data_IF_230403008091
#
_entry.id   IF_230403008091
#
_cell.length_a   1.000
_cell.length_b   1.000
_cell.length_c   1.000
_cell.angle_alpha   90.00
_cell.angle_beta   90.00
_cell.angle_gamma   90.00
#
_symmetry.space_group_name_H-M   'P 1'
#
loop_
_entity.id
_entity.type
_entity.pdbx_description
1 polymer ?
#
# COMPACT_ATOMS: atom_id res chain seq x y z
N UNK A 1 -19.46 -24.73 3.68
CA UNK A 1 -18.35 -24.39 4.36
C UNK A 1 -18.38 -23.26 2.86
N UNK A 2 -18.39 -21.96 3.39
CA UNK A 2 -18.15 -21.02 2.30
C UNK A 2 -16.15 -20.53 3.09
N UNK A 3 -15.60 -21.26 1.63
CA UNK A 3 -13.94 -20.63 1.90
C UNK A 3 -13.95 -19.05 1.31
N UNK A 4 -14.06 -18.42 2.66
CA UNK A 4 -13.98 -16.99 1.84
C UNK A 4 -12.85 -16.49 1.51
N UNK A 5 -12.19 -16.66 0.31
CA UNK A 5 -10.84 -16.41 -0.48
C UNK A 5 -10.76 -14.79 -0.07
N UNK A 6 -10.45 -14.03 1.01
CA UNK A 6 -10.27 -12.83 0.90
C UNK A 6 -9.00 -12.46 0.46
N UNK A 7 -8.85 -12.05 -0.53
CA UNK A 7 -7.35 -11.10 -0.85
C UNK A 7 -7.27 -9.96 -0.51
N UNK A 8 -5.90 -9.72 -0.40
CA UNK A 8 -5.34 -8.70 0.33
C UNK A 8 -5.77 -7.54 -0.50
N UNK A 9 -7.10 -6.87 0.26
CA UNK A 9 -7.69 -5.20 -0.18
C UNK A 9 -7.04 -4.33 0.83
N UNK A 10 -6.54 -3.71 0.37
CA UNK A 10 -5.82 -2.02 0.71
C UNK A 10 -7.16 -1.39 0.32
N UNK A 11 -7.97 -0.97 1.38
CA UNK A 11 -9.41 -0.15 1.07
C UNK A 11 -9.12 1.01 1.53
N UNK A 12 -8.46 2.16 0.84
CA UNK A 12 -8.75 3.56 1.39
C UNK A 12 -10.23 3.93 0.56
N UNK A 13 -10.90 4.16 1.72
CA UNK A 13 -12.33 4.49 1.03
C UNK A 13 -12.58 5.47 -0.05
N UNK A 14 -12.02 6.49 0.74
CA UNK A 14 -11.53 7.95 -0.17
C UNK A 14 -10.89 8.25 -1.88
N UNK A 15 -9.93 7.01 -1.72
CA UNK A 15 -9.39 6.72 -3.16
C UNK A 15 -10.78 5.90 -4.04
N UNK A 16 -11.17 5.18 -3.11
CA UNK A 16 -12.57 4.44 -3.62
C UNK A 16 -13.45 5.29 -4.07
N UNK A 17 -13.93 6.39 -3.28
CA UNK A 17 -14.51 7.03 -3.56
C UNK A 17 -14.12 8.16 -4.91
N UNK A 18 -13.31 8.94 -4.46
CA UNK A 18 -12.66 10.26 -5.18
C UNK A 18 -11.93 9.56 -7.02
N UNK A 19 -11.50 8.70 -6.94
CA UNK A 19 -10.73 7.77 -8.05
C UNK A 19 -11.21 6.85 -9.00
N UNK A 20 -13.23 7.16 -8.93
CA UNK A 20 -13.44 5.92 -10.00
C UNK A 20 -14.25 4.75 -9.36
N UNK A 21 -14.15 4.21 -7.60
CA UNK A 21 -14.24 3.44 -7.30
C UNK A 21 -13.48 1.90 -7.00
N UNK A 22 -13.85 1.13 -6.82
CA UNK A 22 -13.21 -0.51 -6.99
C UNK A 22 -12.98 -0.50 -8.17
N UNK A 23 -12.99 -0.49 -8.74
CA UNK A 23 -12.90 -0.52 -10.45
C UNK A 23 -11.53 -0.02 -10.99
N UNK A 24 -11.29 1.40 -10.59
CA UNK A 24 -9.94 1.66 -11.24
C UNK A 24 -8.64 1.19 -10.32
N UNK A 25 -8.95 1.25 -9.03
CA UNK A 25 -7.64 -0.29 -8.26
C UNK A 25 -7.97 -1.31 -8.70
N UNK A 26 -8.82 -1.94 -9.17
CA UNK A 26 -8.60 -3.31 -9.71
C UNK A 26 -8.08 -3.08 -10.90
N UNK A 27 -8.04 -2.12 -12.16
CA UNK A 27 -7.60 -1.98 -13.21
C UNK A 27 -5.65 -1.74 -12.99
N UNK A 28 -5.75 -0.87 -11.74
CA UNK A 28 -4.02 -0.50 -11.43
C UNK A 28 -3.78 -1.71 -10.52
N UNK A 29 -4.34 -2.60 -10.07
CA UNK A 29 -3.51 -3.80 -9.34
C UNK A 29 -3.62 -5.17 -10.50
N UNK A 30 -4.54 -5.00 -11.40
CA UNK A 30 -4.22 -6.01 -12.74
C UNK A 30 -3.16 -5.44 -13.63
N UNK A 31 -3.11 -4.14 -13.70
CA UNK A 31 -1.84 -3.91 -14.57
C UNK A 31 -0.44 -4.05 -13.58
N UNK A 32 -0.46 -4.26 -12.80
CA UNK A 32 0.89 -5.01 -11.50
C UNK A 32 1.01 -6.61 -11.77
N UNK A 33 -0.31 -7.06 -11.72
CA UNK A 33 -0.21 -8.06 -11.02
C UNK A 33 1.13 -8.98 -11.99
N UNK A 34 1.21 -8.95 -12.77
CA UNK A 34 2.58 -9.61 -13.99
C UNK A 34 3.73 -8.85 -13.66
N UNK A 35 4.05 -8.07 -12.61
CA UNK A 35 5.21 -7.55 -12.18
C UNK A 35 5.77 -8.63 -10.91
N UNK A 36 7.48 -8.53 -10.92
CA UNK A 36 8.25 -8.86 -10.23
C UNK A 36 8.11 -8.50 -9.06
N UNK A 37 8.52 -8.76 -8.22
CA UNK A 37 9.35 -8.26 -6.68
C UNK A 37 10.22 -6.90 -6.89
N UNK A 38 11.19 -7.24 -7.77
CA UNK A 38 12.47 -6.89 -7.69
C UNK A 38 11.71 -5.40 -9.04
N UNK A 39 10.81 -5.19 -10.20
CA UNK A 39 10.26 -5.00 -10.63
C UNK A 39 9.14 -3.38 -10.13
N UNK A 40 8.35 -4.16 -8.62
CA UNK A 40 7.47 -3.59 -8.00
C UNK A 40 8.38 -2.46 -7.29
N UNK A 41 9.28 -3.08 -6.54
CA UNK A 41 9.86 -1.86 -5.51
C UNK A 41 11.45 -1.12 -6.64
N UNK A 42 11.58 -1.43 -7.64
CA UNK A 42 11.98 -0.24 -8.71
C UNK A 42 11.07 0.61 -9.44
N UNK A 43 9.83 0.06 -9.40
CA UNK A 43 8.85 0.93 -9.58
C UNK A 43 8.13 2.18 -8.85
N UNK A 44 7.91 1.30 -7.05
CA UNK A 44 7.94 2.06 -5.92
C UNK A 44 8.95 3.21 -5.78
N UNK A 45 10.19 2.91 -6.10
CA UNK A 45 11.27 4.19 -5.75
C UNK A 45 10.62 5.07 -7.07
N UNK A 46 10.92 4.82 -7.69
CA UNK A 46 10.98 5.98 -9.41
C UNK A 46 9.41 6.34 -8.92
N UNK A 47 8.15 6.03 -8.58
CA UNK A 47 7.03 6.76 -7.87
C UNK A 47 7.35 7.66 -6.84
N UNK A 48 8.69 7.61 -6.09
CA UNK A 48 8.72 8.98 -5.18
C UNK A 48 8.93 9.96 -5.07
N UNK A 49 8.99 10.30 -6.75
CA UNK A 49 9.63 11.35 -7.19
C UNK A 49 8.64 12.00 -9.07
N UNK A 50 7.91 11.06 -9.14
CA UNK A 50 6.77 11.39 -10.27
C UNK A 50 5.67 12.08 -10.03
N UNK A 51 5.81 13.45 -10.76
CA UNK A 51 4.90 13.55 -10.42
C UNK A 51 3.20 13.35 -10.98
N UNK A 52 2.72 13.12 -9.98
CA UNK A 52 0.92 12.71 -10.67
C UNK A 52 -0.04 13.68 -10.44
N UNK A 53 -1.34 14.02 -11.02
CA UNK A 53 -2.54 14.29 -10.72
C UNK A 53 -2.42 14.60 -8.83
N UNK A 54 -2.64 15.64 -8.61
CA UNK A 54 -2.85 15.94 -6.91
C UNK A 54 -4.64 15.44 -6.66
N UNK A 55 -3.89 14.59 -5.56
CA UNK A 55 -5.78 14.45 -5.10
C UNK A 55 -5.51 14.39 -3.20
N UNK A 56 -6.34 15.16 -2.89
CA UNK A 56 -6.64 14.89 -1.52
C UNK A 56 -6.99 13.70 -1.04
N UNK A 57 -6.00 12.96 -0.18
CA UNK A 57 -5.94 11.58 0.35
C UNK A 57 -5.72 11.95 2.21
N UNK A 58 -6.59 10.47 3.10
CA UNK A 58 -6.45 10.83 4.38
C UNK A 58 -4.75 10.14 4.65
N UNK A 59 -4.17 10.68 5.71
CA UNK A 59 -2.94 10.49 6.23
C UNK A 59 -2.70 8.64 6.80
N UNK A 60 -3.64 8.19 7.49
CA UNK A 60 -3.47 7.32 8.13
C UNK A 60 -3.42 5.71 8.00
N UNK A 61 -2.44 4.55 7.23
CA UNK A 61 -2.68 3.30 7.30
C UNK A 61 -3.06 2.65 9.01
N UNK A 62 -3.71 1.54 8.99
CA UNK A 62 -3.65 0.87 9.84
C UNK A 62 -4.31 -0.37 8.86
N UNK A 63 -3.67 -1.51 9.82
CA UNK A 63 -3.81 -3.04 9.25
C UNK A 63 -4.61 -3.50 10.38
N UNK A 64 -5.79 -4.16 10.15
CA UNK A 64 -6.52 -4.44 11.06
C UNK A 64 -7.81 -4.64 10.78
N UNK A 65 -9.17 -5.69 11.48
CA UNK A 65 -10.00 -6.30 11.08
C UNK A 65 -11.62 -4.95 10.59
N UNK A 66 -11.01 -4.02 11.02
CA UNK A 66 -11.93 -2.89 10.60
C UNK A 66 -11.74 -1.30 10.92
N UNK A 67 -12.71 -0.70 10.35
CA UNK A 67 -12.21 0.71 10.72
C UNK A 67 -12.82 0.91 11.88
N UNK A 68 -11.14 1.37 12.77
CA UNK A 68 -11.68 2.28 13.90
C UNK A 68 -11.97 3.36 14.00
N UNK A 69 -11.72 4.47 12.80
CA UNK A 69 -11.67 5.59 12.45
C UNK A 69 -12.32 5.57 11.14
N UNK A 70 -12.31 6.64 10.32
CA UNK A 70 -12.79 7.14 9.01
C UNK A 70 -11.63 7.57 8.38
N UNK A 71 -10.90 7.85 9.31
CA UNK A 71 -9.16 8.25 8.48
C UNK A 71 -8.15 7.00 8.48
N UNK A 72 -8.90 5.88 9.25
CA UNK A 72 -8.04 4.77 8.81
C UNK A 72 -8.24 4.22 7.58
N UNK A 73 -7.08 3.57 7.19
CA UNK A 73 -6.85 2.81 5.80
C UNK A 73 -6.74 1.07 6.34
N UNK A 74 -7.50 0.33 5.74
CA UNK A 74 -7.45 -1.16 6.38
C UNK A 74 -6.53 -1.85 5.27
N UNK A 75 -5.94 -2.98 5.85
CA UNK A 75 -5.37 -4.08 4.85
C UNK A 75 -5.83 -5.20 5.86
N UNK A 76 -6.56 -6.09 5.11
CA UNK A 76 -6.53 -7.52 5.56
C UNK A 76 -7.26 -8.34 4.69
N UNK A 77 -6.94 -9.80 4.74
CA UNK A 77 -6.83 -10.60 5.70
C UNK A 77 -6.18 -12.36 5.06
N UNK A 78 -5.02 -12.36 5.48
CA UNK A 78 -4.31 -13.96 5.82
C UNK A 78 -3.49 -13.93 7.27
N UNK A 79 -3.67 -15.61 7.47
CA UNK A 79 -2.16 -15.39 8.66
C UNK A 79 -0.97 -15.46 8.22
N UNK A 80 -0.76 -15.11 6.73
CA UNK A 80 1.03 -14.59 6.11
C UNK A 80 0.40 -13.20 5.12
N UNK A 81 1.11 -12.56 5.28
CA UNK A 81 1.65 -11.08 4.03
C UNK A 81 2.11 -11.81 2.74
N UNK A 82 1.12 -11.92 1.63
CA UNK A 82 1.86 -12.21 0.22
C UNK A 82 2.76 -10.97 0.05
N UNK A 83 3.76 -11.18 -0.18
CA UNK A 83 4.85 -9.92 -0.07
C UNK A 83 4.36 -9.15 -1.41
N UNK A 84 4.34 -10.09 -2.65
CA UNK A 84 4.15 -9.66 -3.96
C UNK A 84 2.76 -8.31 -4.02
N UNK A 85 1.71 -9.24 -3.68
CA UNK A 85 -0.01 -8.28 -3.26
C UNK A 85 0.60 -7.08 -2.55
N UNK A 86 0.93 -7.16 -1.32
CA UNK A 86 1.68 -6.02 -0.65
C UNK A 86 2.27 -5.03 -1.23
N UNK A 87 3.16 -5.45 -1.96
CA UNK A 87 3.89 -4.13 -3.30
C UNK A 87 2.76 -3.80 -4.26
N UNK A 88 2.68 -4.58 -4.83
CA UNK A 88 1.50 -4.13 -5.93
C UNK A 88 0.36 -3.49 -5.35
N UNK A 89 0.09 -3.88 -4.19
CA UNK A 89 -1.15 -2.57 -3.62
C UNK A 89 -0.46 -1.32 -3.31
N UNK A 90 0.81 -1.16 -2.56
CA UNK A 90 1.83 0.11 -2.50
C UNK A 90 1.44 0.33 -3.27
N UNK A 91 2.15 -0.01 -5.13
CA UNK A 91 2.06 0.90 -6.21
C UNK A 91 1.17 1.43 -6.53
N UNK A 92 0.27 1.10 -6.54
CA UNK A 92 -1.31 1.18 -7.04
C UNK A 92 -1.99 2.80 -6.03
N UNK A 93 -1.73 2.56 -4.64
CA UNK A 93 -1.72 3.52 -3.54
C UNK A 93 -0.93 5.02 -3.92
N UNK A 94 0.15 4.63 -4.10
CA UNK A 94 1.28 5.67 -4.53
C UNK A 94 1.03 6.53 -6.01
N UNK A 95 0.44 5.42 -6.61
CA UNK A 95 -0.70 6.57 -7.68
C UNK A 95 -1.66 6.95 -7.76
N UNK A 96 -2.04 7.13 -6.90
CA UNK A 96 -3.47 7.67 -6.54
C UNK A 96 -3.05 8.61 -5.62
N UNK A 97 -1.87 8.82 -5.34
CA UNK A 97 -1.66 9.99 -4.21
C UNK A 97 -0.65 11.15 -3.92
N UNK A 98 -0.71 12.16 -3.94
CA UNK A 98 0.29 13.38 -3.95
C UNK A 98 1.90 12.43 -3.49
N UNK A 99 2.60 13.19 -4.63
CA UNK A 99 3.64 12.62 -4.10
C UNK A 99 4.46 13.04 -3.29
N UNK A 100 3.78 14.26 -1.97
CA UNK A 100 4.53 14.48 -0.95
C UNK A 100 4.08 13.61 0.20
N UNK A 101 3.12 12.99 -0.29
CA UNK A 101 2.57 11.73 1.04
C UNK A 101 3.21 10.56 0.60
N UNK A 102 3.81 10.48 -0.19
CA UNK A 102 4.69 8.72 -0.50
C UNK A 102 5.42 8.38 0.46
N UNK A 103 6.69 8.94 0.57
CA UNK A 103 7.29 8.53 1.72
C UNK A 103 6.70 8.39 3.33
N UNK A 104 5.47 9.09 3.41
CA UNK A 104 4.82 8.98 4.69
C UNK A 104 4.01 7.48 4.73
N UNK A 105 3.40 7.12 3.35
CA UNK A 105 2.81 5.91 3.29
C UNK A 105 3.96 4.25 3.63
N UNK A 106 4.58 5.14 3.03
CA UNK A 106 5.61 3.72 3.02
C UNK A 106 6.43 3.16 4.71
N UNK A 107 6.53 4.41 5.15
CA UNK A 107 6.63 4.71 6.56
C UNK A 107 5.77 3.90 7.97
N UNK A 108 4.90 4.51 7.46
CA UNK A 108 3.49 4.02 8.20
C UNK A 108 2.93 2.48 8.23
N UNK A 109 3.10 2.01 6.65
CA UNK A 109 3.11 0.95 6.07
C UNK A 109 4.02 -0.46 6.88
N UNK A 110 5.47 0.54 7.12
CA UNK A 110 6.49 -0.59 7.66
C UNK A 110 6.11 -0.17 9.77
N UNK A 111 5.84 0.42 9.97
CA UNK A 111 5.17 0.90 11.22
C UNK A 111 4.34 -0.21 11.52
N UNK A 112 3.34 -0.37 10.82
CA UNK A 112 1.72 -1.04 10.87
C UNK A 112 2.09 -2.34 10.62
N UNK A 113 3.03 -2.42 9.67
CA UNK A 113 3.49 -4.36 9.31
C UNK A 113 3.93 -4.63 10.60
N UNK A 114 4.63 -4.28 11.06
CA UNK A 114 5.54 -4.69 12.44
C UNK A 114 5.24 -4.97 13.66
N UNK A 115 3.48 -4.51 13.75
CA UNK A 115 2.18 -5.04 14.94
C UNK A 115 2.25 -6.31 14.59
N UNK A 116 1.83 -6.77 12.93
CA UNK A 116 1.24 -7.77 12.50
C UNK A 116 2.36 -9.17 12.20
N UNK A 117 2.95 -8.81 11.47
CA UNK A 117 3.78 -9.48 10.76
C UNK A 117 5.76 -9.01 11.04
N UNK A 118 6.05 -9.22 11.41
CA UNK A 118 7.59 -9.01 11.95
C UNK A 118 8.26 -9.43 10.47
N UNK A 119 8.67 -10.57 10.49
CA UNK A 119 9.32 -11.03 8.98
C UNK A 119 9.44 -9.86 7.80
N UNK A 120 7.53 -10.21 7.96
CA UNK A 120 7.42 -9.18 6.29
C UNK A 120 7.76 -7.51 6.49
N UNK A 121 7.43 -7.25 7.93
CA UNK A 121 7.87 -5.93 7.92
C UNK A 121 9.28 -5.73 8.09
N UNK A 122 10.45 -6.52 8.44
CA UNK A 122 11.85 -6.16 8.45
C UNK A 122 12.46 -6.57 7.25
N UNK A 123 11.84 -7.76 6.29
CA UNK A 123 11.68 -7.61 4.90
C UNK A 123 11.49 -5.96 3.68
N UNK A 124 10.17 -5.56 4.23
CA UNK A 124 9.92 -4.84 3.68
C UNK A 124 10.86 -3.22 4.60
N UNK A 125 11.32 -3.36 5.04
CA UNK A 125 11.98 -1.99 5.80
C UNK A 125 13.31 -1.75 5.21
N UNK A 126 14.16 -3.67 5.09
CA UNK A 126 15.52 -3.37 4.16
C UNK A 126 15.43 -3.17 2.85
N UNK A 127 14.51 -3.19 2.18
CA UNK A 127 14.06 -3.63 0.31
C UNK A 127 13.71 -2.04 -0.05
N UNK A 128 12.92 -1.45 0.98
CA UNK A 128 12.31 0.02 0.97
C UNK A 128 12.39 0.87 1.55
N UNK A 129 11.77 0.48 3.23
CA UNK A 129 11.71 2.22 3.72
C UNK A 129 12.83 2.52 4.57
N UNK A 130 13.98 1.86 4.44
CA UNK A 130 15.04 2.43 5.33
C UNK A 130 15.41 3.13 4.41
N UNK A 131 15.77 2.92 3.32
CA UNK A 131 16.49 4.06 2.24
C UNK A 131 14.87 5.14 1.89
N UNK A 132 13.72 5.04 2.50
CA UNK A 132 13.00 5.93 1.90
C UNK A 132 13.22 7.21 3.01
N UNK A 133 13.21 6.60 4.68
CA UNK A 133 13.86 7.20 5.79
C UNK A 133 14.81 8.03 5.37
N UNK A 134 16.19 7.39 5.25
CA UNK A 134 17.41 7.98 5.03
C UNK A 134 17.37 9.12 3.69
N UNK A 135 16.26 9.76 2.66
CA UNK A 135 16.32 10.29 1.81
C UNK A 135 15.20 11.14 1.94
N UNK A 136 14.16 11.12 2.79
CA UNK A 136 13.15 12.12 2.76
C UNK A 136 12.57 12.46 4.61
N UNK A 137 13.40 11.81 5.13
CA UNK A 137 12.96 12.13 6.99
C UNK A 137 14.65 12.26 7.56
#
# INVERSE_FOLDING_TARGET
MITDNRKLSLIWEDILIEHGGEETVEILKNEYASYSIEHLLEFATSLLKLNTENHPCRYQVRIGDFLLSDQDTIVYSQNEIDYQDLLIALVTLMMLINVEQRPYLILDLAKSLREIDREVSDRFAKDLAEKVYRQYI
#
